data_IF_999164154854
#
_entry.id   IF_999164154854
#
_cell.length_a   1.000
_cell.length_b   1.000
_cell.length_c   1.000
_cell.angle_alpha   90.00
_cell.angle_beta   90.00
_cell.angle_gamma   90.00
#
_symmetry.space_group_name_H-M   'P 1'
#
loop_
_entity.id
_entity.type
_entity.pdbx_description
1 polymer ?
#
# COMPACT_ATOMS: atom_id res chain seq x y z
N UNK A 1 -6.16 -24.93 -1.25
CA UNK A 1 -6.44 -23.90 -0.68
C UNK A 1 -4.98 -22.67 -1.02
N UNK A 2 -3.92 -23.41 -0.55
CA UNK A 2 -2.70 -22.44 -0.82
C UNK A 2 -2.09 -21.88 -2.17
N UNK A 3 -2.31 -23.15 -3.34
CA UNK A 3 -2.24 -22.64 -4.82
C UNK A 3 -2.83 -21.40 -5.62
N UNK A 4 -4.52 -21.46 -5.06
CA UNK A 4 -5.01 -20.90 -5.26
C UNK A 4 -5.24 -19.16 -4.98
N UNK A 5 -4.68 -18.91 -3.39
CA UNK A 5 -4.14 -17.75 -3.23
C UNK A 5 -3.02 -17.17 -3.45
N UNK A 6 -1.98 -18.26 -3.66
CA UNK A 6 -0.79 -17.63 -4.47
C UNK A 6 -0.87 -17.34 -5.71
N UNK A 7 -2.30 -18.14 -6.66
CA UNK A 7 -2.18 -17.06 -8.33
C UNK A 7 -2.67 -16.13 -8.06
N UNK A 8 -4.24 -16.05 -6.76
CA UNK A 8 -4.48 -14.82 -6.49
C UNK A 8 -3.61 -13.27 -6.56
N UNK A 9 -2.40 -14.03 -5.54
CA UNK A 9 -1.30 -13.36 -4.82
C UNK A 9 -0.31 -12.59 -5.93
N UNK A 10 -0.47 -13.54 -7.27
CA UNK A 10 0.57 -13.46 -8.35
C UNK A 10 -0.49 -12.33 -9.76
N UNK A 11 -1.51 -12.87 -9.29
CA UNK A 11 -2.76 -11.99 -9.99
C UNK A 11 -2.52 -10.58 -9.97
N UNK A 12 -3.28 -10.19 -8.78
CA UNK A 12 -2.80 -9.50 -7.94
C UNK A 12 -1.82 -8.26 -7.75
N UNK A 13 -0.33 -9.21 -7.84
CA UNK A 13 0.68 -8.14 -7.65
C UNK A 13 0.97 -7.03 -8.89
N UNK A 14 -0.07 -7.55 -10.18
CA UNK A 14 0.24 -5.92 -11.24
C UNK A 14 -0.11 -5.20 -10.86
N UNK A 15 -1.72 -5.25 -9.16
CA UNK A 15 -2.51 -4.33 -8.69
C UNK A 15 -1.78 -3.69 -7.76
N UNK A 16 -0.56 -3.94 -7.46
CA UNK A 16 0.34 -2.91 -6.68
C UNK A 16 0.80 -1.45 -7.26
N UNK A 17 0.12 -0.64 -6.82
CA UNK A 17 0.67 1.10 -7.30
C UNK A 17 2.06 0.87 -7.40
N UNK A 18 2.54 1.65 -8.65
CA UNK A 18 4.28 1.90 -8.28
C UNK A 18 4.32 3.52 -7.73
N UNK A 19 4.27 3.32 -6.42
CA UNK A 19 4.78 5.04 -6.14
C UNK A 19 6.34 5.26 -6.37
N UNK A 20 6.21 6.76 -6.64
CA UNK A 20 7.81 7.41 -7.00
C UNK A 20 8.53 7.21 -5.97
N UNK A 21 9.78 7.17 -5.96
CA UNK A 21 11.00 7.57 -4.90
C UNK A 21 10.65 8.72 -4.15
N UNK A 22 10.70 9.23 -3.22
CA UNK A 22 11.25 10.35 -2.89
C UNK A 22 12.22 11.03 -3.34
N UNK A 23 12.91 12.18 -3.91
CA UNK A 23 13.65 12.67 -4.20
C UNK A 23 14.47 14.07 -2.89
N UNK A 24 15.86 13.30 -3.15
CA UNK A 24 16.61 13.69 -1.93
C UNK A 24 16.10 15.08 -1.75
N UNK A 25 15.98 16.04 -2.35
CA UNK A 25 15.68 17.54 -2.51
C UNK A 25 14.24 17.49 -1.74
N UNK A 26 13.33 16.79 -2.13
CA UNK A 26 12.09 16.99 -1.91
C UNK A 26 11.02 16.64 -0.36
N UNK A 27 10.49 18.04 -0.12
CA UNK A 27 10.00 18.65 0.75
C UNK A 27 9.10 16.98 1.10
N UNK A 28 8.55 16.72 2.36
CA UNK A 28 7.30 15.52 2.39
C UNK A 28 6.61 15.47 1.80
N UNK A 29 5.91 16.85 2.93
CA UNK A 29 4.32 17.26 2.17
C UNK A 29 4.57 17.42 0.75
N UNK A 30 5.49 17.97 -0.13
CA UNK A 30 5.36 17.67 -1.95
C UNK A 30 5.48 16.35 -2.04
N UNK A 31 6.41 15.29 -1.22
CA UNK A 31 6.36 14.12 -2.01
C UNK A 31 5.20 13.42 -1.64
N UNK A 32 4.54 13.35 -0.52
CA UNK A 32 3.05 12.98 -0.40
C UNK A 32 1.96 12.95 -1.21
N UNK A 33 1.95 14.47 -1.63
CA UNK A 33 0.79 14.92 -2.59
C UNK A 33 1.09 14.50 -4.14
N UNK A 34 2.34 14.05 -4.25
CA UNK A 34 2.51 13.69 -5.86
C UNK A 34 2.33 12.10 -5.57
N UNK A 35 2.40 11.53 -4.34
CA UNK A 35 2.12 9.97 -4.41
C UNK A 35 0.13 9.92 -4.25
N UNK A 36 -0.47 11.00 -4.03
CA UNK A 36 -1.69 10.80 -3.70
C UNK A 36 -2.22 11.35 -5.20
N UNK A 37 -1.49 11.79 -6.21
CA UNK A 37 -1.92 11.89 -7.36
C UNK A 37 -1.65 10.90 -8.33
N UNK A 38 -0.50 10.14 -8.41
CA UNK A 38 -0.28 8.71 -8.75
C UNK A 38 -1.63 7.96 -8.11
N UNK A 39 -2.23 7.61 -7.20
CA UNK A 39 -3.13 6.95 -6.61
C UNK A 39 -4.27 7.24 -6.91
N UNK A 40 -4.62 8.32 -7.28
CA UNK A 40 -5.95 8.84 -7.88
C UNK A 40 -6.24 8.78 -9.59
N UNK A 41 -5.27 9.08 -9.88
CA UNK A 41 -4.74 8.41 -11.41
C UNK A 41 -4.85 6.80 -12.06
N UNK A 42 -4.41 6.29 -10.61
CA UNK A 42 -4.80 4.34 -10.35
C UNK A 42 -6.16 4.30 -10.40
N UNK A 43 -6.58 4.79 -9.40
CA UNK A 43 -8.29 4.51 -8.83
C UNK A 43 -8.87 4.34 -10.06
N UNK A 44 -8.74 5.71 -10.60
CA UNK A 44 -10.01 6.10 -11.67
C UNK A 44 -9.84 5.15 -12.62
N UNK A 45 -8.34 4.75 -13.69
CA UNK A 45 -8.58 3.91 -14.39
C UNK A 45 -8.62 2.82 -14.00
N UNK A 46 -8.93 2.27 -12.95
CA UNK A 46 -9.21 0.72 -12.35
C UNK A 46 -10.82 0.46 -11.74
N UNK A 47 -11.38 1.39 -12.09
CA UNK A 47 -12.76 1.47 -11.23
C UNK A 47 -13.58 2.33 -12.21
N UNK A 48 -13.40 2.41 -13.82
CA UNK A 48 -14.31 2.61 -14.76
C UNK A 48 -16.08 2.48 -14.74
N UNK A 49 -16.32 1.70 -13.91
CA UNK A 49 -17.15 1.40 -13.90
C UNK A 49 -18.26 1.42 -12.47
N UNK A 50 -17.84 2.64 -12.02
CA UNK A 50 -18.50 3.27 -10.91
C UNK A 50 -20.18 3.39 -10.96
N UNK A 51 -21.19 1.99 -9.99
CA UNK A 51 -22.25 2.07 -10.66
C UNK A 51 -23.04 3.24 -9.86
N UNK A 52 -24.50 4.18 -9.97
CA UNK A 52 -24.69 4.99 -10.13
C UNK A 52 -24.85 5.52 -8.37
N UNK A 53 -25.09 4.62 -7.85
CA UNK A 53 -25.17 4.40 -6.15
C UNK A 53 -23.90 4.94 -5.63
N UNK A 54 -22.98 3.94 -6.21
CA UNK A 54 -21.27 4.74 -5.33
C UNK A 54 -21.43 6.29 -6.02
N UNK A 55 -21.61 6.60 -7.37
CA UNK A 55 -21.52 8.45 -7.16
C UNK A 55 -22.30 9.43 -6.14
N UNK A 56 -23.45 8.37 -6.08
CA UNK A 56 -24.42 9.44 -4.88
C UNK A 56 -23.94 9.12 -3.81
N UNK A 57 -23.43 8.05 -3.51
CA UNK A 57 -22.84 7.79 -1.69
C UNK A 57 -21.33 8.74 -1.73
N UNK A 58 -20.51 8.94 -2.37
CA UNK A 58 -19.08 10.38 -2.71
C UNK A 58 -19.88 11.18 -2.98
N UNK A 59 -20.68 12.02 -3.48
CA UNK A 59 -21.20 13.51 -3.39
C UNK A 59 -22.06 13.62 -1.95
N UNK A 60 -22.47 12.64 -0.91
CA UNK A 60 -23.13 12.68 -0.16
C UNK A 60 -22.15 13.03 1.00
N UNK A 61 -20.84 12.02 0.22
CA UNK A 61 -19.44 12.43 1.60
C UNK A 61 -18.70 13.39 1.58
N UNK A 62 -19.05 13.76 0.15
CA UNK A 62 -18.36 15.32 -0.07
C UNK A 62 -19.02 16.42 0.26
N UNK A 63 -20.52 16.38 0.15
CA UNK A 63 -21.46 17.71 0.87
C UNK A 63 -21.15 17.95 2.41
N UNK A 64 -21.27 15.93 3.26
CA UNK A 64 -20.87 15.90 4.52
C UNK A 64 -19.33 17.06 4.94
N UNK A 65 -18.40 16.33 4.22
CA UNK A 65 -17.04 16.82 4.36
C UNK A 65 -17.11 18.39 4.97
N UNK A 66 -18.27 19.06 3.11
CA UNK A 66 -18.10 20.57 3.76
C UNK A 66 -18.71 20.82 4.11
N UNK A 67 -20.16 20.51 4.95
CA UNK A 67 -20.30 20.93 6.06
C UNK A 67 -19.68 20.94 7.42
N UNK A 68 -18.55 19.85 7.93
CA UNK A 68 -17.74 19.86 9.00
C UNK A 68 -16.38 20.71 8.90
N UNK A 69 -16.58 20.86 7.35
CA UNK A 69 -15.24 21.73 7.03
C UNK A 69 -15.92 23.66 7.54
N UNK A 70 -17.09 23.61 6.78
CA UNK A 70 -17.89 25.33 7.35
C UNK A 70 -17.79 25.28 8.80
N UNK A 71 -17.81 24.42 9.95
CA UNK A 71 -17.85 24.82 11.12
C UNK A 71 -16.64 24.41 11.62
N UNK A 72 -15.32 24.55 10.65
CA UNK A 72 -14.04 24.26 11.69
C UNK A 72 -13.00 25.78 11.57
N UNK A 73 -12.50 25.94 12.19
CA UNK A 73 -11.14 27.16 11.99
C UNK A 73 -10.37 27.11 11.23
N UNK A 74 -9.55 27.75 10.62
CA UNK A 74 -8.58 27.41 9.53
C UNK A 74 -7.24 26.92 10.15
N UNK A 75 -7.06 27.43 11.65
CA UNK A 75 -6.16 26.33 12.08
C UNK A 75 -6.05 25.23 12.82
N UNK A 76 -7.58 24.88 12.84
CA UNK A 76 -7.61 22.83 12.85
C UNK A 76 -7.90 22.46 11.63
N UNK A 77 -8.38 23.16 10.83
CA UNK A 77 -7.86 22.77 9.33
C UNK A 77 -6.83 22.50 9.22
N UNK A 78 -5.61 23.25 9.14
CA UNK A 78 -4.00 23.17 9.41
C UNK A 78 -3.27 21.92 9.80
N UNK A 79 -3.84 21.88 11.21
CA UNK A 79 -3.46 20.91 12.08
C UNK A 79 -3.65 19.74 11.66
N UNK A 80 -5.44 19.56 10.93
CA UNK A 80 -5.39 17.99 10.28
C UNK A 80 -5.17 17.66 9.51
N UNK A 81 -4.72 18.56 8.64
CA UNK A 81 -3.72 18.48 7.12
C UNK A 81 -2.32 18.19 7.61
N UNK A 82 -1.79 18.75 8.46
CA UNK A 82 -0.35 18.09 8.94
C UNK A 82 -0.27 16.82 9.49
N UNK A 83 -1.40 16.90 9.96
CA UNK A 83 -1.45 15.21 10.72
C UNK A 83 -1.30 14.18 9.92
N UNK A 84 -2.36 14.54 8.94
CA UNK A 84 -3.16 13.77 7.76
C UNK A 84 -1.67 13.57 6.73
N UNK A 85 -1.15 14.33 6.29
CA UNK A 85 0.02 14.44 5.55
C UNK A 85 1.84 13.75 6.30
N UNK A 86 1.50 13.47 7.43
CA UNK A 86 1.94 12.83 8.30
C UNK A 86 1.76 11.31 8.13
N UNK A 87 0.46 10.90 8.25
CA UNK A 87 0.09 9.51 8.28
C UNK A 87 0.11 8.84 7.04
N UNK A 88 -0.31 9.82 6.36
CA UNK A 88 0.27 8.95 4.46
C UNK A 88 1.38 8.88 3.82
N UNK A 89 2.42 9.88 4.90
CA UNK A 89 4.12 9.33 4.69
C UNK A 89 4.43 8.05 5.01
N UNK A 90 4.09 8.05 6.38
CA UNK A 90 4.30 7.25 7.22
C UNK A 90 3.86 5.46 6.51
N UNK A 91 2.45 5.80 6.21
CA UNK A 91 1.95 4.53 5.33
C UNK A 91 2.38 4.17 3.97
N UNK A 92 3.16 5.58 3.17
CA UNK A 92 3.66 5.26 1.92
C UNK A 92 5.46 4.58 2.12
N UNK A 93 5.85 5.06 3.22
CA UNK A 93 7.11 4.34 3.64
C UNK A 93 6.83 2.91 4.02
N UNK A 94 6.37 2.25 4.50
CA UNK A 94 5.12 0.86 4.94
C UNK A 94 5.18 0.09 3.92
N UNK A 95 4.41 0.78 3.12
CA UNK A 95 4.08 0.31 1.58
C UNK A 95 5.21 0.14 0.57
N UNK A 96 6.17 1.22 0.35
CA UNK A 96 7.17 0.95 -0.25
C UNK A 96 8.53 -0.18 0.45
N UNK A 97 8.10 -0.44 1.53
CA UNK A 97 9.22 -1.55 2.06
C UNK A 97 8.77 -2.55 1.98
N UNK A 98 7.48 -2.92 2.23
CA UNK A 98 6.82 -3.77 2.76
C UNK A 98 6.87 -4.62 0.68
N UNK A 99 6.66 -3.53 -0.24
CA UNK A 99 6.60 -4.06 -2.03
C UNK A 99 8.30 -4.14 -1.56
N UNK A 100 9.00 -3.70 -1.94
CA UNK A 100 10.52 -4.35 -1.47
C UNK A 100 10.30 -5.31 -1.33
N UNK A 101 10.37 -5.86 -0.26
CA UNK A 101 10.14 -7.49 0.44
C UNK A 101 9.59 -8.09 -0.54
N UNK A 102 8.53 -8.15 -0.96
CA UNK A 102 7.82 -8.63 -2.04
C UNK A 102 8.57 -8.88 -3.59
N UNK A 103 8.98 -7.61 -3.77
CA UNK A 103 9.99 -7.50 -5.36
C UNK A 103 11.12 -8.48 -5.07
N UNK A 104 11.79 -8.33 -3.91
CA UNK A 104 12.88 -9.28 -3.56
C UNK A 104 12.58 -11.11 -3.58
N UNK A 105 11.46 -10.96 -3.08
CA UNK A 105 10.88 -12.84 -2.86
C UNK A 105 10.90 -12.91 -4.39
N UNK A 106 10.38 -11.95 -5.46
CA UNK A 106 9.52 -12.77 -6.55
C UNK A 106 10.98 -13.48 -7.21
N UNK A 107 11.91 -12.29 -7.09
CA UNK A 107 13.29 -12.41 -8.25
C UNK A 107 13.72 -13.50 -7.46
N UNK A 108 14.16 -13.39 -6.21
CA UNK A 108 15.04 -14.71 -5.89
C UNK A 108 13.97 -15.86 -6.00
N UNK A 109 12.26 -15.88 -5.98
CA UNK A 109 11.42 -16.84 -6.91
C UNK A 109 11.89 -17.60 -7.80
N UNK A 110 12.27 -16.40 -8.77
CA UNK A 110 12.78 -16.74 -10.38
C UNK A 110 13.73 -17.31 -10.47
N UNK A 111 14.92 -16.85 -9.72
CA UNK A 111 16.21 -17.78 -9.84
C UNK A 111 16.29 -18.97 -9.41
N UNK A 112 15.45 -19.22 -8.10
CA UNK A 112 15.32 -20.41 -7.64
C UNK A 112 14.67 -21.85 -8.72
N UNK A 113 13.60 -21.35 -9.61
CA UNK A 113 13.68 -22.68 -10.45
C UNK A 113 14.21 -22.96 -11.54
N UNK A 114 15.52 -22.52 -11.60
CA UNK A 114 16.80 -23.12 -12.64
C UNK A 114 17.53 -24.18 -11.83
N UNK A 115 17.46 -24.43 -10.29
CA UNK A 115 17.85 -25.17 -9.48
C UNK A 115 16.78 -26.78 -9.41
N UNK A 116 17.38 -27.97 -9.87
CA UNK A 116 16.55 -29.39 -8.89
C UNK A 116 15.92 -29.43 -7.80
N UNK A 117 14.53 -30.04 -7.90
CA UNK A 117 13.88 -30.16 -6.89
C UNK A 117 14.35 -29.61 -5.45
N UNK A 118 15.51 -30.51 -5.14
CA UNK A 118 15.75 -30.87 -3.71
C UNK A 118 16.48 -29.23 -3.12
N UNK A 119 17.62 -28.80 -3.56
CA UNK A 119 18.13 -27.84 -3.35
C UNK A 119 16.84 -26.57 -3.65
N UNK A 120 16.17 -26.40 -4.69
CA UNK A 120 14.68 -25.62 -4.63
C UNK A 120 14.10 -25.50 -3.42
N UNK A 121 13.86 -27.03 -3.25
CA UNK A 121 13.09 -26.84 -1.79
C UNK A 121 13.46 -26.61 -0.72
N UNK A 122 14.85 -25.98 -0.53
CA UNK A 122 15.18 -25.58 0.59
C UNK A 122 15.45 -24.08 0.45
N UNK A 123 15.81 -24.00 -0.73
CA UNK A 123 15.62 -22.27 -1.03
C UNK A 123 14.60 -21.62 -0.78
N UNK A 124 13.27 -22.51 -1.34
CA UNK A 124 12.28 -21.59 -1.16
C UNK A 124 11.74 -21.81 0.23
N UNK A 125 11.59 -22.77 1.27
CA UNK A 125 11.35 -23.29 2.37
C UNK A 125 12.17 -21.73 3.01
N UNK A 126 13.30 -21.43 2.94
CA UNK A 126 14.26 -20.35 3.82
C UNK A 126 13.55 -18.95 2.94
N UNK A 127 13.53 -18.93 1.78
CA UNK A 127 12.67 -17.61 1.63
C UNK A 127 11.33 -17.30 2.52
N UNK A 128 10.42 -18.24 2.35
CA UNK A 128 9.54 -17.97 3.42
C UNK A 128 9.67 -17.92 4.50
N UNK A 129 10.72 -18.32 4.93
CA UNK A 129 11.28 -18.15 6.59
C UNK A 129 12.08 -16.73 6.87
N UNK A 130 12.40 -16.58 5.53
CA UNK A 130 12.86 -14.91 5.55
C UNK A 130 11.85 -13.74 5.80
N UNK A 131 10.99 -14.41 4.71
CA UNK A 131 9.55 -12.88 4.72
C UNK A 131 9.35 -12.97 6.25
N UNK A 132 8.76 -14.19 6.96
CA UNK A 132 8.29 -14.20 8.05
C UNK A 132 9.07 -13.46 8.93
N UNK A 133 10.18 -13.68 9.12
CA UNK A 133 11.25 -12.72 9.83
C UNK A 133 11.81 -11.46 9.50
N UNK A 134 11.24 -11.00 8.71
CA UNK A 134 11.55 -9.37 8.20
C UNK A 134 10.88 -8.71 9.04
N UNK A 135 11.57 -7.55 9.95
CA UNK A 135 11.45 -7.12 10.99
C UNK A 135 9.96 -6.02 10.39
N UNK A 136 9.78 -5.37 8.83
CA UNK A 136 8.85 -4.87 8.47
C UNK A 136 8.03 -5.00 8.36
N UNK A 137 7.59 -6.85 8.44
CA UNK A 137 6.97 -7.89 8.11
C UNK A 137 5.82 -8.04 9.57
N UNK A 138 6.92 -7.87 10.42
CA UNK A 138 6.65 -8.33 11.69
C UNK A 138 5.46 -7.16 12.85
N UNK A 139 6.54 -6.06 12.11
CA UNK A 139 5.38 -5.25 12.81
C UNK A 139 4.37 -4.82 12.39
N UNK A 140 3.80 -4.58 11.01
CA UNK A 140 2.72 -4.65 10.23
C UNK A 140 1.88 -5.85 10.76
N UNK A 141 1.98 -6.94 11.13
CA UNK A 141 1.29 -7.79 11.54
C UNK A 141 1.11 -7.99 12.98
N UNK A 142 2.13 -7.21 13.75
CA UNK A 142 1.49 -7.29 14.89
C UNK A 142 0.53 -6.04 15.43
N UNK A 143 0.39 -4.83 14.42
CA UNK A 143 -0.07 -3.43 13.95
C UNK A 143 -1.06 -4.09 13.47
N UNK A 144 -1.38 -5.29 12.78
CA UNK A 144 -3.04 -5.72 11.77
C UNK A 144 -3.72 -6.21 13.79
N UNK A 145 -2.90 -7.43 14.11
CA UNK A 145 -3.49 -7.87 15.53
C UNK A 145 -4.02 -7.03 16.37
N UNK A 146 -3.43 -5.68 16.38
CA UNK A 146 -3.94 -4.93 17.80
C UNK A 146 -4.97 -4.37 17.42
N UNK A 147 -5.27 -3.69 15.69
CA UNK A 147 -6.20 -2.98 15.03
C UNK A 147 -7.48 -3.96 14.67
N UNK A 148 -7.44 -5.30 14.99
CA UNK A 148 -8.55 -6.26 15.00
C UNK A 148 -9.35 -6.70 16.42
N UNK A 149 -8.46 -5.85 17.54
CA UNK A 149 -9.27 -6.12 19.04
C UNK A 149 -9.85 -5.03 19.18
#
# INVERSE_FOLDING_TARGET
AMIKSVIKLDTQYWILIEIPKQEKQEAANAYVMRCCSVLEKSTNTRFDGKSPTNKQAEEEQKEKERKRLDNMSIAEIEEENKQAINDIYRLLKKYNNMRSVVHELKVAYMDAKLYPFLPRYIMLKDMIKSVLRDPIYVELYQEELMAGT
#
